data_IF_430080182878
#
_entry.id   IF_430080182878
#
_cell.length_a   1.000
_cell.length_b   1.000
_cell.length_c   1.000
_cell.angle_alpha   90.00
_cell.angle_beta   90.00
_cell.angle_gamma   90.00
#
_symmetry.space_group_name_H-M   'P 1'
#
loop_
_entity.id
_entity.type
_entity.pdbx_description
1 polymer ?
#
# COMPACT_ATOMS: atom_id res chain seq x y z
N UNK A 1 11.18 12.79 28.99
CA UNK A 1 11.94 12.50 28.24
C UNK A 1 11.56 10.67 27.99
N UNK A 2 10.86 10.26 27.64
CA UNK A 2 10.79 8.84 27.51
C UNK A 2 9.43 8.37 26.88
N UNK A 3 9.91 8.26 25.21
CA UNK A 3 9.07 6.94 24.58
C UNK A 3 8.84 8.50 22.88
N UNK A 4 10.25 8.68 21.88
CA UNK A 4 10.43 9.19 20.60
C UNK A 4 11.40 7.84 20.13
N UNK A 5 10.64 7.10 20.30
CA UNK A 5 11.01 5.60 18.96
C UNK A 5 10.08 4.93 18.47
N UNK A 6 9.38 4.96 17.87
CA UNK A 6 8.52 3.54 17.28
C UNK A 6 7.26 3.85 16.67
N UNK A 7 7.33 5.10 15.98
CA UNK A 7 6.31 5.46 14.89
C UNK A 7 7.05 5.36 13.62
N UNK A 8 7.35 4.08 13.03
CA UNK A 8 8.53 4.07 12.05
C UNK A 8 8.45 3.40 10.75
N UNK A 9 7.36 2.71 10.94
CA UNK A 9 6.89 1.73 9.92
C UNK A 9 5.52 1.88 8.90
N UNK A 10 4.61 3.08 9.34
CA UNK A 10 3.48 4.02 8.97
C UNK A 10 3.92 5.00 8.78
N UNK A 11 4.27 6.24 9.34
CA UNK A 11 4.58 7.53 9.09
C UNK A 11 6.03 7.37 9.17
N UNK A 12 6.91 6.66 8.01
CA UNK A 12 8.08 7.31 8.02
C UNK A 12 7.75 8.97 6.77
N UNK A 13 7.53 10.02 7.50
CA UNK A 13 7.47 10.95 6.54
C UNK A 13 8.57 11.57 6.30
N UNK A 14 9.00 11.99 4.84
CA UNK A 14 8.80 13.18 4.13
C UNK A 14 10.40 13.00 3.59
N UNK A 15 10.92 11.72 3.69
CA UNK A 15 12.96 11.92 3.25
C UNK A 15 12.89 10.61 2.90
N UNK A 16 12.36 9.20 2.20
CA UNK A 16 12.93 8.45 1.70
C UNK A 16 12.10 8.00 0.66
N UNK A 17 11.72 8.73 -0.08
CA UNK A 17 10.97 8.48 -1.68
C UNK A 17 11.39 8.02 -2.65
N UNK A 18 12.64 7.75 -2.41
CA UNK A 18 14.49 6.47 -2.72
C UNK A 18 13.75 5.50 -3.27
N UNK A 19 12.50 4.61 -3.25
CA UNK A 19 12.60 3.42 -3.83
C UNK A 19 10.71 3.38 -3.97
N UNK A 20 10.13 3.89 -3.88
CA UNK A 20 8.70 3.81 -4.14
C UNK A 20 7.95 4.29 -5.23
N UNK A 21 6.60 3.05 -5.53
CA UNK A 21 5.98 3.04 -6.79
C UNK A 21 4.69 4.74 -6.55
N UNK A 22 5.12 5.91 -7.17
CA UNK A 22 4.52 6.73 -6.40
C UNK A 22 3.73 7.90 -7.89
N UNK A 23 2.29 8.36 -7.74
CA UNK A 23 2.14 9.60 -8.48
C UNK A 23 1.60 10.34 -8.30
N UNK A 24 0.98 11.81 -8.59
CA UNK A 24 0.89 13.37 -8.35
C UNK A 24 -0.55 13.44 -8.40
N UNK A 25 -0.79 12.66 -9.07
CA UNK A 25 -2.49 12.42 -9.56
C UNK A 25 -3.02 11.27 -9.03
N UNK A 26 -4.36 11.18 -8.70
CA UNK A 26 -5.54 10.30 -8.65
C UNK A 26 -5.46 8.97 -9.84
N UNK A 27 -4.52 7.67 -9.62
CA UNK A 27 -5.12 6.77 -10.68
C UNK A 27 -6.33 5.90 -10.50
N UNK A 28 -6.42 6.05 -9.27
CA UNK A 28 -7.83 5.14 -8.66
C UNK A 28 -9.06 6.31 -7.78
N UNK A 29 -10.08 5.80 -8.67
CA UNK A 29 -11.46 6.57 -8.33
C UNK A 29 -12.43 5.92 -7.97
N UNK A 30 -13.75 6.08 -7.72
CA UNK A 30 -14.92 5.85 -7.60
C UNK A 30 -15.33 4.59 -8.66
N UNK A 31 -14.54 4.84 -10.00
CA UNK A 31 -14.91 4.39 -11.64
C UNK A 31 -14.58 2.97 -11.43
N UNK A 32 -12.95 3.27 -11.13
CA UNK A 32 -12.61 1.86 -11.57
C UNK A 32 -11.94 1.11 -9.71
N UNK A 33 -11.94 1.69 -8.51
CA UNK A 33 -11.63 1.17 -7.88
C UNK A 33 -12.74 1.45 -6.61
N UNK A 34 -13.96 0.29 -6.55
CA UNK A 34 -15.07 0.18 -5.69
C UNK A 34 -14.69 -1.19 -5.00
N UNK A 35 -13.84 -1.60 -5.32
CA UNK A 35 -13.48 -2.95 -4.23
C UNK A 35 -13.49 -2.93 -3.05
N UNK A 36 -14.31 -3.44 -2.28
CA UNK A 36 -14.34 -3.34 -0.38
C UNK A 36 -13.57 -4.20 0.53
N UNK A 37 -12.51 -4.50 0.34
CA UNK A 37 -11.85 -5.95 1.09
C UNK A 37 -12.27 -5.88 2.48
N UNK A 38 -11.77 -4.82 3.29
CA UNK A 38 -11.83 -4.62 4.47
C UNK A 38 -13.38 -4.26 4.91
N UNK A 39 -14.03 -4.82 5.35
CA UNK A 39 -14.97 -3.84 6.71
C UNK A 39 -15.14 -2.55 7.36
N UNK A 40 -15.63 -1.72 7.09
CA UNK A 40 -15.42 -1.00 8.63
C UNK A 40 -15.29 -1.66 10.28
N UNK A 41 -14.59 -0.83 10.97
CA UNK A 41 -14.37 -1.20 12.05
C UNK A 41 -12.81 -0.69 12.40
N UNK A 42 -12.83 -1.52 14.07
CA UNK A 42 -11.43 -1.47 14.68
C UNK A 42 -10.70 -2.65 14.32
N UNK A 43 -8.95 -2.34 13.87
CA UNK A 43 -8.24 -3.74 13.85
C UNK A 43 -6.65 -3.05 14.32
N UNK A 44 -5.90 -4.04 14.94
CA UNK A 44 -4.43 -4.37 14.95
C UNK A 44 -3.55 -4.36 13.63
N UNK A 45 -2.93 -3.37 13.44
CA UNK A 45 -2.17 -3.33 12.35
C UNK A 45 -0.59 -3.38 12.63
N UNK A 46 -0.39 -4.60 12.52
CA UNK A 46 0.87 -5.16 12.62
C UNK A 46 1.94 -5.21 11.42
N UNK A 47 3.46 -5.00 11.47
CA UNK A 47 4.22 -5.51 10.87
C UNK A 47 4.34 -6.58 10.78
N UNK A 48 4.77 -7.40 9.43
CA UNK A 48 4.71 -8.83 9.14
C UNK A 48 5.76 -9.31 9.93
N UNK A 49 5.43 -10.07 10.81
CA UNK A 49 6.44 -10.69 11.67
C UNK A 49 7.83 -11.38 10.98
N UNK A 50 9.07 -10.69 11.46
CA UNK A 50 10.17 -11.45 11.02
C UNK A 50 10.43 -12.34 12.50
N UNK A 51 11.45 -13.47 12.04
CA UNK A 51 11.39 -14.41 12.93
C UNK A 51 11.95 -13.98 14.31
N UNK A 52 11.68 -14.05 14.91
CA UNK A 52 11.78 -14.00 16.69
C UNK A 52 11.64 -12.50 17.27
N UNK A 53 11.06 -11.48 16.23
CA UNK A 53 10.29 -10.06 16.67
C UNK A 53 9.29 -10.06 17.38
N UNK A 54 8.83 -9.03 18.57
CA UNK A 54 7.58 -9.16 18.92
C UNK A 54 6.79 -8.07 18.18
N UNK A 55 5.59 -8.48 17.83
CA UNK A 55 4.62 -7.75 17.25
C UNK A 55 4.16 -6.75 17.87
N UNK A 56 4.89 -5.41 17.09
CA UNK A 56 4.39 -3.95 17.55
C UNK A 56 3.37 -3.75 16.66
N UNK A 57 2.22 -3.72 17.21
CA UNK A 57 0.69 -3.71 16.43
C UNK A 57 0.27 -2.11 17.03
N UNK A 58 -0.10 -1.57 16.02
CA UNK A 58 -1.18 0.01 16.50
C UNK A 58 -2.29 -0.61 16.04
N UNK A 59 -3.75 -0.04 16.98
CA UNK A 59 -4.86 0.07 16.75
C UNK A 59 -4.99 1.21 15.71
N UNK A 60 -5.95 0.59 14.36
CA UNK A 60 -5.83 1.27 13.39
C UNK A 60 -7.68 1.39 12.93
N UNK A 61 -8.39 2.45 13.13
CA UNK A 61 -9.64 2.42 12.83
C UNK A 61 -9.69 2.38 11.04
N UNK A 62 -10.88 1.97 10.03
CA UNK A 62 -11.10 1.89 9.30
C UNK A 62 -12.72 2.24 8.90
N UNK A 63 -13.00 3.44 8.66
CA UNK A 63 -14.55 3.55 7.73
C UNK A 63 -13.81 3.83 5.69
N UNK A 64 -15.30 3.76 5.73
CA UNK A 64 -15.38 3.89 4.44
C UNK A 64 -16.40 4.60 4.05
N UNK A 65 -16.92 5.54 2.81
CA UNK A 65 -17.57 6.29 2.68
C UNK A 65 -18.44 5.41 0.91
N UNK A 66 -19.49 6.17 0.81
CA UNK A 66 -20.50 5.23 -0.19
C UNK A 66 -19.59 5.36 -1.72
N UNK A 67 -18.43 6.05 -1.82
CA UNK A 67 -17.62 5.80 -2.75
C UNK A 67 -17.06 4.80 -3.18
N UNK A 68 -16.56 4.18 -1.59
CA UNK A 68 -15.87 3.18 -1.42
C UNK A 68 -14.05 3.77 -1.69
N UNK A 69 -14.36 4.90 -1.05
CA UNK A 69 -12.92 5.90 -0.42
C UNK A 69 -13.11 5.24 0.81
N UNK A 70 -11.55 4.27 1.48
CA UNK A 70 -11.34 4.47 2.62
C UNK A 70 -11.33 5.21 3.28
N UNK A 71 -11.11 5.55 5.00
CA UNK A 71 -10.03 6.48 5.29
C UNK A 71 -9.56 5.26 6.60
N UNK A 72 -8.40 5.36 6.91
CA UNK A 72 -7.52 4.49 7.69
C UNK A 72 -6.53 5.41 8.74
N UNK A 73 -7.63 5.44 9.75
CA UNK A 73 -7.05 6.53 11.01
C UNK A 73 -6.16 5.67 11.74
N UNK A 74 -5.06 6.10 12.56
CA UNK A 74 -3.80 5.89 13.30
C UNK A 74 -3.80 7.21 14.56
N UNK A 75 -4.08 6.80 15.67
CA UNK A 75 -3.89 8.52 16.29
C UNK A 75 -4.54 9.64 16.01
N UNK A 76 -3.79 10.20 15.73
CA UNK A 76 -4.01 11.75 14.86
C UNK A 76 -3.79 11.96 13.79
N UNK A 77 -3.47 10.68 12.89
CA UNK A 77 -2.88 10.61 11.51
C UNK A 77 -4.07 9.58 10.53
N UNK A 78 -4.88 10.58 9.22
CA UNK A 78 -5.37 9.76 8.66
C UNK A 78 -4.61 9.51 7.35
N UNK A 79 -5.18 8.77 6.19
CA UNK A 79 -4.61 8.40 4.83
C UNK A 79 -5.73 7.98 4.51
N UNK A 80 -5.66 8.13 3.39
CA UNK A 80 -7.25 7.67 2.03
C UNK A 80 -6.35 6.30 1.81
N UNK A 81 -7.47 5.97 1.09
CA UNK A 81 -7.22 4.34 0.30
C UNK A 81 -8.36 4.19 -0.56
N UNK A 82 -8.03 3.77 -1.72
CA UNK A 82 -8.61 3.25 -2.68
C UNK A 82 -8.31 1.81 -3.14
N UNK A 83 -9.09 0.55 -3.92
CA UNK A 83 -8.62 -0.40 -3.80
C UNK A 83 -9.09 -1.29 -4.96
N UNK A 84 -8.49 -1.54 -5.91
CA UNK A 84 -9.04 -1.89 -7.41
C UNK A 84 -8.26 -3.68 -6.82
N UNK A 85 -9.63 -4.39 -7.32
CA UNK A 85 -9.44 -5.92 -7.32
C UNK A 85 -8.68 -6.38 -8.72
N UNK A 86 -7.10 -6.74 -8.76
CA UNK A 86 -6.77 -7.50 -10.06
C UNK A 86 -6.82 -9.13 -10.31
N UNK A 87 -7.32 -9.98 -8.84
CA UNK A 87 -7.22 -11.09 -8.88
C UNK A 87 -8.71 -11.06 -7.51
N UNK A 88 -8.89 -12.67 -7.72
CA UNK A 88 -10.05 -13.23 -7.08
C UNK A 88 -9.35 -12.46 -5.29
N UNK A 89 -8.23 -12.88 -5.01
CA UNK A 89 -7.58 -12.44 -3.26
C UNK A 89 -6.59 -11.29 -3.33
N UNK A 90 -6.47 -10.77 -4.53
CA UNK A 90 -5.38 -9.92 -4.79
C UNK A 90 -6.09 -8.52 -5.66
N UNK A 91 -5.35 -7.21 -4.93
CA UNK A 91 -5.62 -5.80 -4.87
C UNK A 91 -4.07 -5.38 -4.98
N UNK A 92 -4.47 -3.92 -6.26
CA UNK A 92 -3.99 -2.85 -6.34
C UNK A 92 -4.38 -1.73 -5.18
N UNK A 93 -3.49 -0.97 -4.37
CA UNK A 93 -4.25 -0.12 -3.71
C UNK A 93 -3.75 0.86 -4.02
N UNK A 94 -4.20 2.32 -3.93
CA UNK A 94 -3.05 3.78 -3.75
C UNK A 94 -3.81 3.91 -2.42
N UNK A 95 -2.48 5.08 -1.64
CA UNK A 95 -3.02 5.81 -0.48
C UNK A 95 -2.66 6.88 -0.63
N UNK A 96 -2.89 8.08 -0.10
CA UNK A 96 -2.85 9.08 0.12
C UNK A 96 -2.86 10.01 1.40
N UNK A 97 -1.72 10.03 1.92
CA UNK A 97 -1.86 11.23 3.12
C UNK A 97 -2.03 12.69 2.94
N UNK A 98 -2.65 13.71 3.23
CA UNK A 98 -2.64 14.66 2.99
C UNK A 98 -1.06 16.01 3.17
N UNK A 99 -0.54 15.10 3.84
CA UNK A 99 0.78 15.56 4.22
C UNK A 99 1.96 15.51 2.94
N UNK A 100 1.69 14.39 2.46
CA UNK A 100 2.35 13.90 1.37
C UNK A 100 2.17 14.65 -0.17
N UNK A 101 3.11 15.03 -0.73
CA UNK A 101 2.68 15.74 -2.23
C UNK A 101 2.48 14.64 -3.13
N UNK A 102 2.44 13.25 -2.78
CA UNK A 102 2.55 11.94 -3.38
C UNK A 102 1.45 10.89 -3.71
N UNK A 103 0.78 9.91 -4.19
CA UNK A 103 0.38 8.96 -3.18
C UNK A 103 0.87 7.96 -4.40
N UNK A 104 0.94 6.99 -2.90
CA UNK A 104 1.47 6.08 -2.57
C UNK A 104 0.95 4.30 -3.14
N UNK A 105 1.43 3.56 -3.82
CA UNK A 105 0.94 2.26 -3.81
C UNK A 105 1.54 1.21 -3.65
N UNK A 106 0.53 0.50 -3.06
CA UNK A 106 0.65 -0.93 -2.55
C UNK A 106 -0.26 -1.94 -2.97
N UNK A 107 0.23 -3.60 -3.05
CA UNK A 107 -0.19 -4.54 -3.41
C UNK A 107 -0.79 -5.30 -1.98
N UNK A 108 -1.84 -5.62 -2.06
CA UNK A 108 -2.48 -6.01 -1.14
C UNK A 108 -3.38 -7.37 -0.92
N UNK A 109 -3.52 -8.17 0.03
CA UNK A 109 -4.14 -9.97 -0.12
C UNK A 109 -4.80 -10.23 0.87
N UNK A 110 -6.00 -10.26 0.44
CA UNK A 110 -7.37 -11.08 1.48
C UNK A 110 -6.87 -12.34 1.87
N UNK A 111 -7.06 -12.56 3.15
CA UNK A 111 -7.24 -14.39 3.47
C UNK A 111 -7.71 -14.59 4.79
N UNK A 112 -7.89 -15.77 5.38
CA UNK A 112 -8.40 -15.96 6.73
C UNK A 112 -7.72 -15.05 7.92
N UNK A 113 -6.80 -14.74 7.39
CA UNK A 113 -5.75 -14.55 8.76
C UNK A 113 -5.55 -13.06 8.76
N UNK A 114 -6.66 -12.55 7.63
CA UNK A 114 -6.61 -10.73 7.68
C UNK A 114 -6.34 -10.05 6.61
N UNK A 115 -6.20 -8.92 6.35
CA UNK A 115 -5.72 -7.97 5.24
C UNK A 115 -4.22 -7.62 5.23
N UNK A 116 -3.06 -8.44 4.06
CA UNK A 116 -1.97 -7.92 4.11
C UNK A 116 -1.95 -6.85 3.17
N UNK A 117 -0.75 -5.38 3.44
CA UNK A 117 -0.53 -4.85 2.97
C UNK A 117 0.97 -4.81 2.35
N UNK A 118 1.63 -4.86 1.05
CA UNK A 118 3.03 -4.39 0.74
C UNK A 118 3.12 -3.47 0.06
N UNK A 119 4.14 -2.57 0.23
CA UNK A 119 4.67 -1.03 -0.40
C UNK A 119 4.77 -1.68 -1.86
N UNK A 120 4.89 -0.77 -2.86
CA UNK A 120 5.06 -1.37 -4.51
C UNK A 120 6.65 -0.65 -4.45
N UNK A 121 7.46 -1.40 -3.82
CA UNK A 121 8.92 -0.83 -4.22
C UNK A 121 9.40 -0.80 -6.08
N UNK A 122 9.59 0.50 -6.69
CA UNK A 122 10.03 0.14 -8.09
C UNK A 122 11.37 -0.17 -8.19
N UNK A 123 12.54 -0.54 -7.41
CA UNK A 123 13.49 -1.62 -7.26
C UNK A 123 13.51 -3.28 -7.44
N UNK A 124 12.10 -3.12 -6.46
CA UNK A 124 11.50 -4.56 -6.67
C UNK A 124 10.53 -5.37 -7.82
N UNK A 125 10.14 -4.55 -8.93
CA UNK A 125 9.60 -4.52 -9.99
C UNK A 125 10.81 -5.25 -10.89
N UNK A 126 10.34 -6.40 -12.13
CA UNK A 126 11.64 -7.20 -13.01
C UNK A 126 11.49 -5.49 -14.20
N UNK A 127 12.85 -5.51 -14.19
CA UNK A 127 13.40 -4.65 -15.07
C UNK A 127 12.57 -4.28 -16.25
N UNK A 128 12.71 -5.42 -16.91
CA UNK A 128 11.85 -5.77 -17.91
C UNK A 128 10.40 -5.07 -18.50
N UNK A 129 10.00 -5.23 -17.02
CA UNK A 129 8.26 -4.60 -16.83
C UNK A 129 8.65 -3.17 -16.48
N UNK A 130 9.21 -3.02 -15.92
CA UNK A 130 9.62 -1.16 -16.10
C UNK A 130 10.17 -0.56 -17.18
N UNK A 131 11.03 -1.33 -17.95
CA UNK A 131 11.31 -0.71 -19.02
C UNK A 131 10.26 -0.68 -20.09
N UNK A 132 9.67 -2.05 -20.54
CA UNK A 132 8.34 -1.86 -20.99
C UNK A 132 7.19 -0.36 -21.02
N UNK A 133 6.94 -0.66 -19.34
CA UNK A 133 5.85 0.37 -19.16
C UNK A 133 6.54 1.88 -19.50
N UNK A 134 8.23 2.29 -19.69
CA UNK A 134 8.58 3.61 -19.87
C UNK A 134 8.24 3.44 -21.51
N UNK A 135 8.53 2.81 -22.10
CA UNK A 135 8.58 2.95 -23.53
C UNK A 135 7.42 3.24 -24.35
N UNK A 136 6.25 2.67 -23.05
CA UNK A 136 4.97 2.88 -23.81
C UNK A 136 4.50 4.39 -23.01
N UNK A 137 5.24 4.75 -21.89
CA UNK A 137 4.54 5.99 -21.70
C UNK A 137 3.70 5.62 -20.43
N UNK A 138 3.47 4.89 -20.08
CA UNK A 138 2.92 4.68 -18.75
C UNK A 138 3.28 4.61 -17.34
N UNK A 139 5.05 4.68 -17.61
CA UNK A 139 5.49 4.62 -16.28
C UNK A 139 6.75 6.07 -16.41
N UNK A 140 7.50 6.42 -15.58
CA UNK A 140 8.37 7.30 -15.59
C UNK A 140 9.41 6.62 -14.92
N UNK A 141 10.76 7.37 -14.89
CA UNK A 141 11.64 6.21 -13.71
C UNK A 141 13.06 7.60 -13.48
N UNK A 142 13.43 7.67 -11.82
CA UNK A 142 13.65 8.63 -11.37
C UNK A 142 15.30 8.09 -10.28
N UNK A 143 16.37 8.74 -10.59
CA UNK A 143 16.98 8.30 -9.47
C UNK A 143 17.47 6.79 -9.89
N UNK A 144 17.83 6.70 -11.26
CA UNK A 144 17.93 4.99 -11.35
C UNK A 144 17.49 3.73 -10.55
N UNK A 145 16.44 3.84 -10.91
CA UNK A 145 14.94 3.45 -11.40
C UNK A 145 15.01 2.86 -9.33
N UNK A 146 14.88 4.03 -9.25
CA UNK A 146 15.20 4.06 -7.30
C UNK A 146 13.62 4.80 -7.34
N UNK A 147 12.89 5.28 -8.12
CA UNK A 147 11.67 5.94 -7.86
C UNK A 147 10.84 6.02 -9.30
N UNK A 148 9.69 5.11 -9.37
CA UNK A 148 9.04 5.21 -10.52
C UNK A 148 7.67 5.53 -10.31
N UNK A 149 7.41 6.71 -11.43
CA UNK A 149 5.98 7.14 -11.43
C UNK A 149 5.04 6.61 -12.07
N UNK A 150 3.90 6.14 -11.56
CA UNK A 150 2.91 5.76 -12.25
C UNK A 150 1.65 6.75 -13.14
N UNK A 151 1.52 6.36 -14.51
CA UNK A 151 0.78 7.35 -14.84
C UNK A 151 -0.43 7.06 -15.67
N UNK A 152 -0.50 5.46 -15.02
CA UNK A 152 -1.82 4.92 -16.01
C UNK A 152 -2.05 3.92 -15.32
N UNK A 153 -3.44 3.42 -15.17
CA UNK A 153 -3.87 2.34 -14.35
C UNK A 153 -3.45 1.16 -14.75
N UNK A 154 -3.21 0.89 -16.15
CA UNK A 154 -2.68 -0.22 -16.57
C UNK A 154 -1.03 -0.56 -16.12
N UNK A 155 -0.38 0.27 -16.04
CA UNK A 155 0.82 0.34 -15.09
C UNK A 155 1.07 -0.43 -13.50
N UNK A 156 -0.08 0.60 -12.93
CA UNK A 156 -0.34 0.35 -11.67
C UNK A 156 -0.99 -1.75 -11.64
N UNK A 157 -1.83 -2.28 -12.09
CA UNK A 157 -2.44 -3.04 -12.62
C UNK A 157 -1.10 -3.91 -12.62
N UNK A 158 -0.43 -3.47 -13.80
CA UNK A 158 0.66 -4.83 -14.07
C UNK A 158 2.00 -4.90 -12.74
N UNK A 159 2.17 -3.98 -12.18
CA UNK A 159 3.23 -3.93 -11.59
C UNK A 159 2.48 -4.49 -10.05
N UNK A 160 0.90 -4.50 -9.71
CA UNK A 160 0.53 -5.35 -8.60
C UNK A 160 0.54 -6.60 -8.96
N UNK A 161 0.68 -7.77 -9.84
CA UNK A 161 0.87 -8.33 -10.48
C UNK A 161 1.65 -8.93 -10.55
N UNK A 162 2.97 -8.17 -10.57
CA UNK A 162 4.11 -8.90 -10.19
C UNK A 162 4.46 -9.47 -8.70
N UNK A 163 3.79 -8.77 -7.79
CA UNK A 163 3.80 -9.01 -6.55
C UNK A 163 2.71 -9.99 -6.12
N UNK A 164 1.87 -10.11 -6.76
CA UNK A 164 0.53 -11.16 -6.50
C UNK A 164 1.40 -12.12 -7.32
N UNK A 165 2.33 -12.16 -8.12
CA UNK A 165 2.58 -13.75 -8.92
C UNK A 165 4.09 -14.12 -8.35
N UNK A 166 4.66 -13.31 -6.93
CA UNK A 166 5.44 -13.85 -6.59
C UNK A 166 6.83 -13.44 -7.13
N UNK A 167 6.94 -12.62 -8.25
CA UNK A 167 7.91 -12.43 -9.04
C UNK A 167 8.62 -11.33 -8.34
N UNK A 168 8.20 -10.04 -7.76
CA UNK A 168 8.55 -9.67 -6.75
C UNK A 168 8.77 -9.27 -5.82
N UNK A 169 9.90 -9.95 -4.37
CA UNK A 169 10.58 -9.78 -3.48
C UNK A 169 10.37 -8.33 -2.64
N UNK A 170 9.38 -8.31 -1.61
CA UNK A 170 9.31 -7.34 -1.28
C UNK A 170 9.66 -7.82 0.15
N UNK A 171 10.44 -7.01 1.44
CA UNK A 171 10.94 -7.20 2.45
C UNK A 171 9.74 -6.80 3.24
N UNK A 172 9.16 -7.69 4.26
CA UNK A 172 8.09 -6.54 5.42
C UNK A 172 6.51 -6.37 4.98
N UNK A 173 5.99 -6.07 5.44
CA UNK A 173 4.61 -5.88 4.99
C UNK A 173 3.72 -5.10 6.37
N UNK A 174 2.02 -4.97 6.23
CA UNK A 174 1.55 -4.59 7.32
C UNK A 174 0.03 -5.25 7.05
N UNK A 175 0.00 -6.01 8.31
CA UNK A 175 -1.23 -7.28 8.33
C UNK A 175 -2.29 -6.51 9.24
N UNK A 176 -3.82 -6.29 8.73
CA UNK A 176 -4.93 -5.82 9.40
C UNK A 176 -5.41 -7.09 10.13
N UNK A 177 -5.64 -7.45 11.17
CA UNK A 177 -6.39 -8.19 11.92
C UNK A 177 -7.33 -6.85 12.54
N UNK A 178 -9.13 -7.72 12.58
CA UNK A 178 -9.96 -7.48 13.57
C UNK A 178 -9.43 -7.02 14.68
N UNK A 179 -9.72 -6.16 15.53
CA UNK A 179 -9.72 -6.01 16.92
C UNK A 179 -10.70 -6.83 17.64
N UNK A 180 -11.08 -7.66 18.91
CA UNK A 180 -11.60 -8.28 19.51
C UNK A 180 -12.40 -9.68 18.84
N UNK A 181 -11.44 -10.17 17.77
CA UNK A 181 -12.00 -11.76 17.06
C UNK A 181 -12.15 -12.74 18.09
N UNK A 182 -11.23 -12.16 19.42
CA UNK A 182 -10.83 -13.63 20.22
C UNK A 182 -11.73 -13.14 21.34
N UNK A 183 -12.80 -13.20 21.60
CA UNK A 183 -13.63 -13.37 22.86
C UNK A 183 -14.58 -14.68 22.84
#
# INVERSE_FOLDING_TARGET
MKGLVRVALIVAAGSLLSGCLVSQTAILDASNASATPIAAGVYNACADPKEGEADDCNLLTVSMDDDARYVLSVEDDEIEARFLRIDADDYAIEMFDEDDDHRQYFWGRASDAGFRFVMMWCSDLPRALVDSLVEKGAMAVEDDYRVCRVKTLDALVAAAKSYASGRTVSEGGLVLTRAGAGE
#
